data_IF_537865773625
#
_entry.id   IF_537865773625
#
_cell.length_a   1.000
_cell.length_b   1.000
_cell.length_c   1.000
_cell.angle_alpha   90.00
_cell.angle_beta   90.00
_cell.angle_gamma   90.00
#
_symmetry.space_group_name_H-M   'P 1'
#
loop_
_entity.id
_entity.type
_entity.pdbx_description
1 polymer ?
#
# COMPACT_ATOMS: atom_id res chain seq x y z
N UNK A 1 -5.52 -1.49 13.79
CA UNK A 1 -5.60 -0.35 14.24
C UNK A 1 -5.96 0.24 15.54
N UNK A 2 -7.53 0.83 15.37
CA UNK A 2 -8.52 1.58 16.48
C UNK A 2 -8.18 0.60 17.91
N UNK A 3 -8.62 -0.93 17.61
CA UNK A 3 -8.22 -2.07 18.62
C UNK A 3 -6.88 -1.73 19.62
N UNK A 4 -6.00 -1.67 18.68
CA UNK A 4 -4.38 -1.72 19.80
C UNK A 4 -3.94 -0.24 19.70
N UNK A 5 -4.52 1.27 19.01
CA UNK A 5 -4.60 2.08 19.70
C UNK A 5 -5.62 2.04 21.12
N UNK A 6 -6.29 1.40 21.11
CA UNK A 6 -6.95 1.63 22.70
C UNK A 6 -6.39 0.84 23.61
N UNK A 7 -6.26 -0.70 23.50
CA UNK A 7 -4.91 -1.13 24.29
C UNK A 7 -4.07 -0.67 24.71
N UNK A 8 -3.17 0.26 23.56
CA UNK A 8 -2.03 1.13 23.88
C UNK A 8 -2.22 2.19 25.21
N UNK A 9 -3.88 2.58 24.73
CA UNK A 9 -4.40 3.79 25.82
C UNK A 9 -4.13 3.37 27.06
N UNK A 10 -5.12 2.35 26.76
CA UNK A 10 -5.64 2.03 28.05
C UNK A 10 -4.94 1.27 28.91
N UNK A 11 -3.96 0.50 28.79
CA UNK A 11 -2.53 -0.01 29.64
C UNK A 11 -1.28 0.46 29.61
N UNK A 12 -0.42 1.18 28.39
CA UNK A 12 0.28 1.33 28.24
C UNK A 12 0.51 3.47 28.87
N UNK A 13 -0.26 3.87 28.35
CA UNK A 13 -0.53 4.93 28.54
C UNK A 13 -1.23 5.44 29.92
N UNK A 14 -1.93 4.75 30.61
CA UNK A 14 -2.57 4.72 31.81
C UNK A 14 -1.95 5.56 33.06
N UNK A 15 -2.20 6.29 32.97
CA UNK A 15 -1.78 7.57 34.40
C UNK A 15 -2.47 7.46 35.55
N UNK A 16 -3.18 6.37 35.60
CA UNK A 16 -3.86 6.00 37.53
C UNK A 16 -3.27 4.91 37.55
N UNK A 17 -2.14 4.18 36.85
CA UNK A 17 -1.12 3.55 37.07
C UNK A 17 -0.22 3.81 38.21
N UNK A 18 0.17 3.21 39.03
CA UNK A 18 1.68 3.69 39.86
C UNK A 18 2.80 3.61 39.27
N UNK A 19 2.77 2.78 37.68
CA UNK A 19 4.03 2.86 37.53
C UNK A 19 4.23 4.26 36.22
N UNK A 20 5.42 4.53 35.97
CA UNK A 20 6.10 5.36 34.85
C UNK A 20 5.45 4.96 33.57
N UNK A 21 4.61 5.94 32.72
CA UNK A 21 4.30 5.60 31.27
C UNK A 21 5.34 5.87 30.27
N UNK A 22 6.17 6.51 30.75
CA UNK A 22 7.02 6.46 29.49
C UNK A 22 8.00 5.51 30.04
N UNK A 23 8.54 4.63 31.06
CA UNK A 23 9.15 3.33 31.09
C UNK A 23 8.51 2.12 30.28
N UNK A 24 7.03 2.04 30.88
CA UNK A 24 6.23 1.12 29.95
C UNK A 24 6.23 0.95 28.41
N UNK A 25 6.21 2.30 27.62
CA UNK A 25 6.13 2.71 26.47
C UNK A 25 7.45 2.32 25.90
N UNK A 26 8.77 2.46 26.62
CA UNK A 26 9.86 2.50 26.22
C UNK A 26 10.29 1.19 26.39
N UNK A 27 9.52 0.49 27.44
CA UNK A 27 10.22 -0.93 27.26
C UNK A 27 9.39 -1.83 26.07
N UNK A 28 8.08 -1.31 25.96
CA UNK A 28 7.34 -1.86 24.89
C UNK A 28 8.01 -1.88 23.48
N UNK A 29 8.95 -0.42 22.93
CA UNK A 29 9.76 -0.51 21.98
C UNK A 29 11.13 -1.16 21.80
N UNK A 30 11.85 -1.69 22.95
CA UNK A 30 12.80 -1.98 23.50
C UNK A 30 12.84 -3.67 23.65
N UNK A 31 11.67 -4.29 23.70
CA UNK A 31 11.09 -5.32 23.46
C UNK A 31 10.95 -5.59 22.10
N UNK A 32 10.24 -4.75 21.23
CA UNK A 32 9.75 -5.02 19.82
C UNK A 32 11.25 -4.80 18.98
N UNK A 33 12.21 -3.78 19.37
CA UNK A 33 13.77 -3.99 18.28
C UNK A 33 13.99 -5.02 18.65
N UNK A 34 14.03 -5.76 20.22
CA UNK A 34 14.45 -7.12 20.47
C UNK A 34 14.37 -7.77 19.41
N UNK A 35 13.47 -8.42 19.79
CA UNK A 35 12.71 -9.45 18.59
C UNK A 35 13.16 -8.95 17.28
N UNK A 36 12.94 -7.83 16.47
CA UNK A 36 13.38 -7.35 15.00
C UNK A 36 15.04 -7.91 15.14
N UNK A 37 15.54 -7.17 16.02
CA UNK A 37 17.03 -7.86 15.68
C UNK A 37 17.11 -9.46 15.57
N UNK A 38 16.76 -9.96 16.74
CA UNK A 38 16.95 -11.23 16.92
C UNK A 38 16.13 -12.16 15.46
N UNK A 39 15.76 -11.96 15.04
CA UNK A 39 14.95 -12.30 13.91
C UNK A 39 14.12 -13.28 14.34
N UNK A 40 13.44 -13.60 15.68
CA UNK A 40 12.65 -14.47 16.12
C UNK A 40 11.68 -13.83 17.15
N UNK A 41 10.54 -14.12 17.05
CA UNK A 41 9.13 -13.61 17.94
C UNK A 41 9.33 -14.20 19.85
N UNK A 42 10.52 -14.87 20.03
CA UNK A 42 10.45 -14.78 21.62
C UNK A 42 12.42 -14.95 21.70
N UNK A 43 12.79 -14.02 21.19
CA UNK A 43 14.43 -13.70 21.77
C UNK A 43 14.44 -13.76 23.20
N UNK A 44 15.50 -13.54 23.64
CA UNK A 44 16.21 -13.71 25.22
C UNK A 44 15.80 -12.25 25.38
N UNK A 45 15.56 -11.60 26.62
CA UNK A 45 15.34 -10.12 27.29
C UNK A 45 15.67 -10.43 28.58
N UNK A 46 16.19 -9.68 29.30
CA UNK A 46 16.51 -9.23 30.82
C UNK A 46 16.25 -7.85 30.82
N UNK A 47 14.99 -7.99 31.60
CA UNK A 47 14.69 -6.09 31.97
C UNK A 47 15.63 -5.59 32.94
N UNK A 48 15.96 -3.98 32.42
CA UNK A 48 17.01 -3.42 33.87
C UNK A 48 16.10 -3.42 35.00
N UNK A 49 17.03 -3.36 36.14
CA UNK A 49 16.10 -2.72 37.54
C UNK A 49 15.30 -1.85 37.68
N UNK A 50 15.02 -0.87 36.80
CA UNK A 50 14.52 0.22 36.66
C UNK A 50 13.12 -0.55 35.80
N UNK A 51 13.00 -1.30 34.79
CA UNK A 51 12.37 -1.79 33.75
C UNK A 51 11.62 -2.67 34.55
N UNK A 52 12.05 -4.16 35.48
CA UNK A 52 11.00 -4.89 36.16
C UNK A 52 9.94 -4.46 36.59
N UNK A 53 9.33 -3.50 37.51
CA UNK A 53 7.90 -3.44 37.74
C UNK A 53 7.04 -3.29 36.38
N UNK A 54 7.49 -2.08 35.65
CA UNK A 54 6.60 -2.21 34.37
C UNK A 54 6.64 -3.77 33.67
N UNK A 55 7.37 -3.76 33.50
CA UNK A 55 7.68 -5.73 32.88
C UNK A 55 6.97 -6.75 33.13
N UNK A 56 6.96 -6.66 35.05
CA UNK A 56 5.59 -7.25 35.32
C UNK A 56 4.49 -7.14 35.24
N UNK A 57 4.01 -5.59 35.23
CA UNK A 57 2.82 -4.62 34.94
C UNK A 57 2.45 -5.24 33.56
N UNK A 58 2.91 -4.89 32.27
CA UNK A 58 3.07 -5.53 31.23
C UNK A 58 2.58 -7.30 30.93
N UNK A 59 3.53 -7.72 31.36
CA UNK A 59 3.27 -9.61 31.92
C UNK A 59 1.82 -9.60 32.24
N UNK A 60 1.52 -8.78 33.38
CA UNK A 60 -0.10 -9.34 34.23
C UNK A 60 -1.06 -8.63 33.45
N UNK A 61 -1.50 -7.66 32.73
CA UNK A 61 -1.79 -7.40 31.49
C UNK A 61 -2.10 -8.52 30.09
N UNK A 62 -1.39 -9.36 30.12
CA UNK A 62 -1.32 -9.96 29.19
C UNK A 62 -0.87 -9.02 27.83
N UNK A 63 -0.06 -8.36 27.73
CA UNK A 63 0.33 -7.55 26.64
C UNK A 63 2.03 -8.15 26.12
N UNK A 64 2.56 -8.69 26.58
CA UNK A 64 3.65 -9.61 26.55
C UNK A 64 3.82 -11.00 27.43
N UNK A 65 4.30 -12.14 27.25
CA UNK A 65 3.89 -13.73 27.76
C UNK A 65 6.19 -13.75 27.62
N UNK A 66 5.58 -14.34 28.89
CA UNK A 66 7.15 -15.07 29.18
C UNK A 66 7.77 -16.17 29.74
N UNK A 67 8.26 -17.02 28.87
CA UNK A 67 9.31 -18.32 29.10
C UNK A 67 10.48 -18.27 29.10
N UNK A 68 10.76 -18.62 30.85
CA UNK A 68 12.10 -18.34 31.33
C UNK A 68 12.62 -17.08 31.11
N UNK A 69 13.67 -17.37 30.00
CA UNK A 69 14.34 -15.21 29.90
C UNK A 69 13.96 -15.30 28.66
N UNK A 70 13.02 -16.00 28.23
CA UNK A 70 12.20 -15.48 26.50
C UNK A 70 11.20 -14.54 26.38
N UNK A 71 11.30 -13.17 25.70
CA UNK A 71 9.74 -12.35 25.49
C UNK A 71 9.20 -12.62 24.55
N UNK A 72 7.72 -12.75 24.17
CA UNK A 72 7.14 -12.52 23.12
C UNK A 72 6.11 -11.43 23.79
N UNK A 73 5.46 -10.93 22.41
CA UNK A 73 3.61 -10.05 22.41
C UNK A 73 2.78 -10.90 22.64
N UNK A 74 1.72 -11.08 23.00
CA UNK A 74 0.56 -11.94 23.18
C UNK A 74 0.07 -12.40 21.28
N UNK A 75 0.36 -11.55 20.56
CA UNK A 75 0.12 -11.61 19.46
C UNK A 75 1.28 -10.63 18.26
N UNK A 76 1.53 -11.25 17.38
CA UNK A 76 2.33 -11.31 16.13
C UNK A 76 2.27 -9.62 15.85
N UNK A 77 1.21 -9.15 15.21
CA UNK A 77 0.73 -8.21 14.94
C UNK A 77 0.05 -6.77 15.92
N UNK A 78 0.50 -7.14 17.26
CA UNK A 78 0.43 -6.43 17.95
C UNK A 78 2.15 -6.13 18.40
N UNK A 79 2.67 -6.68 17.92
CA UNK A 79 4.29 -6.48 17.86
C UNK A 79 4.39 -5.71 16.65
N UNK A 80 3.66 -6.43 15.57
CA UNK A 80 4.16 -5.26 14.33
C UNK A 80 3.70 -3.66 14.44
N UNK A 81 2.56 -4.17 15.25
CA UNK A 81 1.55 -2.59 15.59
C UNK A 81 2.94 -1.75 16.15
N UNK A 82 3.63 -2.21 17.43
CA UNK A 82 4.34 -1.61 18.21
C UNK A 82 5.66 -0.92 17.69
N UNK A 83 5.78 -1.62 16.69
CA UNK A 83 7.19 -1.35 16.11
C UNK A 83 7.08 0.00 15.05
N UNK A 84 5.35 -0.68 14.52
CA UNK A 84 4.89 0.74 13.52
C UNK A 84 4.87 2.25 14.59
N UNK A 85 4.18 1.99 15.68
CA UNK A 85 4.31 3.30 16.41
C UNK A 85 5.39 3.92 16.01
N UNK A 86 6.63 2.89 16.77
CA UNK A 86 8.09 3.75 17.95
C UNK A 86 8.81 4.50 16.14
N UNK A 87 8.40 3.42 14.85
CA UNK A 87 9.03 4.59 13.31
C UNK A 87 8.23 5.77 13.11
N UNK A 88 6.75 5.19 14.10
CA UNK A 88 6.00 7.11 13.44
C UNK A 88 6.63 7.71 14.39
N UNK A 89 6.72 7.51 15.92
CA UNK A 89 6.76 8.96 16.28
C UNK A 89 8.77 9.19 16.59
N UNK A 90 9.35 8.59 16.38
CA UNK A 90 10.84 8.91 16.37
C UNK A 90 11.25 9.65 14.91
N UNK A 91 10.38 10.31 14.28
CA UNK A 91 10.44 11.32 13.05
C UNK A 91 11.26 10.51 11.89
N UNK A 92 11.39 9.35 12.18
CA UNK A 92 12.46 8.02 11.12
C UNK A 92 12.05 7.41 9.93
N UNK A 93 12.49 7.76 8.96
CA UNK A 93 11.81 6.29 8.08
C UNK A 93 12.43 5.40 7.94
N UNK A 94 11.26 4.20 8.22
CA UNK A 94 11.71 3.16 8.15
C UNK A 94 12.12 2.32 7.18
N UNK A 95 12.44 3.28 5.59
CA UNK A 95 12.57 3.07 4.38
C UNK A 95 14.45 3.00 4.79
N UNK A 96 14.97 3.87 5.41
CA UNK A 96 16.39 3.94 5.81
C UNK A 96 16.95 3.18 7.10
N UNK A 97 15.78 2.01 7.68
CA UNK A 97 16.58 0.95 8.51
C UNK A 97 16.42 -0.32 7.46
N UNK A 98 15.13 -0.31 6.64
CA UNK A 98 14.98 -1.35 5.51
C UNK A 98 16.43 -1.71 4.48
N UNK A 99 17.35 -0.82 4.29
CA UNK A 99 18.41 -0.98 3.45
C UNK A 99 19.50 -0.93 3.86
N UNK A 100 19.48 -1.25 5.31
CA UNK A 100 20.36 -1.57 6.27
C UNK A 100 20.16 -3.35 6.55
N UNK A 101 19.08 -3.57 6.08
CA UNK A 101 18.74 -5.21 6.64
C UNK A 101 18.53 -6.37 5.64
N UNK A 102 18.46 -7.22 5.42
CA UNK A 102 18.08 -8.73 4.28
C UNK A 102 16.76 -7.91 4.26
N UNK A 103 16.52 -7.20 3.01
CA UNK A 103 15.13 -7.12 2.66
C UNK A 103 14.33 -8.54 2.59
N UNK A 104 13.90 -9.58 3.00
CA UNK A 104 13.46 -10.85 2.90
C UNK A 104 11.70 -10.79 2.83
N UNK A 105 10.90 -11.75 2.40
CA UNK A 105 9.66 -11.45 2.61
C UNK A 105 8.98 -11.26 3.49
N UNK A 106 10.00 -11.47 4.68
CA UNK A 106 8.96 -11.00 6.60
C UNK A 106 9.16 -10.01 6.94
N UNK A 107 10.23 -8.86 5.65
CA UNK A 107 9.96 -7.90 6.12
C UNK A 107 8.18 -6.78 5.32
N UNK A 108 7.64 -7.54 4.73
CA UNK A 108 6.74 -7.18 3.73
C UNK A 108 5.36 -6.77 4.60
N UNK A 109 5.56 -7.97 5.88
CA UNK A 109 4.49 -7.92 7.32
C UNK A 109 4.39 -6.15 8.16
N UNK A 110 5.48 -6.03 8.31
CA UNK A 110 6.38 -5.14 8.75
C UNK A 110 6.23 -3.29 8.21
N UNK A 111 6.85 -3.78 6.88
CA UNK A 111 6.82 -2.68 5.56
C UNK A 111 5.04 -1.79 5.95
N UNK A 112 3.88 -3.20 5.89
CA UNK A 112 2.62 -2.77 6.01
C UNK A 112 1.88 -2.03 7.27
N UNK A 113 2.60 -2.57 8.17
CA UNK A 113 2.26 -2.17 9.59
C UNK A 113 2.66 -0.45 9.84
N UNK A 114 3.87 -0.36 9.52
CA UNK A 114 4.60 1.24 9.36
C UNK A 114 3.79 2.20 8.48
N UNK A 115 3.27 1.43 7.34
CA UNK A 115 2.24 2.35 5.90
C UNK A 115 0.88 2.67 6.71
N UNK A 116 0.33 1.36 6.89
CA UNK A 116 -1.20 1.42 7.88
C UNK A 116 -1.21 2.24 8.53
N UNK A 117 -0.01 2.26 9.91
CA UNK A 117 -0.55 3.02 11.24
C UNK A 117 0.06 4.62 11.02
N UNK A 118 1.26 4.87 9.40
CA UNK A 118 1.28 6.06 9.82
C UNK A 118 -0.20 6.53 8.82
N UNK A 119 -0.44 6.34 8.12
CA UNK A 119 -1.86 6.77 7.44
C UNK A 119 -2.73 7.04 7.89
N UNK A 120 -2.94 6.33 9.14
CA UNK A 120 -3.96 6.04 9.80
C UNK A 120 -4.48 7.30 10.79
N UNK A 121 -2.43 7.66 11.64
CA UNK A 121 -2.60 9.09 12.39
C UNK A 121 -1.67 10.47 11.53
N UNK A 122 -1.10 10.00 10.69
CA UNK A 122 -0.41 11.45 9.84
C UNK A 122 -0.19 10.73 8.43
N UNK A 123 -0.84 11.25 7.66
CA UNK A 123 -0.99 11.45 6.56
C UNK A 123 0.33 11.82 5.63
N UNK A 124 1.06 12.87 6.24
CA UNK A 124 2.20 13.59 5.72
C UNK A 124 3.05 12.55 5.92
N UNK A 125 3.44 12.03 6.81
CA UNK A 125 4.27 11.26 7.36
C UNK A 125 3.94 9.32 6.57
N UNK A 126 3.12 9.34 6.14
CA UNK A 126 2.30 8.49 5.17
C UNK A 126 3.13 8.42 3.89
N UNK A 127 2.66 9.74 3.20
CA UNK A 127 3.59 9.84 1.72
C UNK A 127 5.07 10.07 1.47
N UNK A 128 5.38 10.51 3.00
CA UNK A 128 7.08 10.43 2.76
C UNK A 128 7.90 8.95 2.78
N UNK A 129 6.92 7.94 3.76
CA UNK A 129 7.59 7.13 3.75
C UNK A 129 7.07 6.06 2.37
N UNK A 130 6.10 5.88 2.20
CA UNK A 130 6.18 5.84 0.96
C UNK A 130 6.74 6.05 -0.52
N UNK A 131 6.53 7.45 -0.56
CA UNK A 131 8.26 8.24 -1.10
C UNK A 131 9.20 7.37 -1.25
N UNK A 132 9.66 7.76 -0.03
CA UNK A 132 10.99 6.77 0.82
C UNK A 132 11.38 5.47 -0.25
N UNK A 133 9.93 4.56 0.18
CA UNK A 133 10.02 3.36 -0.66
C UNK A 133 10.40 3.13 -1.69
N UNK A 134 9.07 3.78 -2.62
CA UNK A 134 9.17 4.00 -4.19
C UNK A 134 10.11 4.42 -5.16
N UNK A 135 11.01 5.62 -4.18
CA UNK A 135 12.02 5.91 -4.81
C UNK A 135 13.41 5.54 -5.07
N UNK A 136 13.12 4.78 -4.10
CA UNK A 136 15.09 4.29 -3.93
C UNK A 136 15.39 3.44 -4.45
N UNK A 137 16.31 3.18 -4.82
CA UNK A 137 16.80 2.53 -6.38
C UNK A 137 17.30 1.06 -5.05
N UNK A 138 17.92 1.57 -3.65
CA UNK A 138 18.42 0.10 -2.94
C UNK A 138 17.15 -0.78 -2.64
N UNK A 139 15.53 -0.48 -2.55
CA UNK A 139 15.18 -1.18 -2.05
C UNK A 139 14.20 -1.94 -2.79
N UNK A 140 14.06 -3.24 -2.62
CA UNK A 140 13.50 -4.53 -3.30
C UNK A 140 12.14 -4.44 -3.86
N UNK A 141 12.28 -4.54 -4.84
CA UNK A 141 10.87 -4.66 -6.02
C UNK A 141 9.54 -5.05 -4.97
N UNK A 142 9.77 -6.21 -4.61
CA UNK A 142 8.26 -6.68 -3.69
C UNK A 142 8.05 -5.77 -2.46
N UNK A 143 8.85 -4.73 -1.98
CA UNK A 143 8.20 -3.89 -0.85
C UNK A 143 7.39 -2.88 -1.80
N UNK A 144 8.14 -2.41 -2.63
CA UNK A 144 7.64 -0.95 -3.84
C UNK A 144 6.60 -1.40 -3.80
N UNK A 145 6.61 -2.87 -4.35
CA UNK A 145 4.90 -3.43 -4.89
C UNK A 145 3.85 -3.39 -3.94
N UNK A 146 4.37 -3.86 -2.91
CA UNK A 146 3.83 -3.63 -1.70
C UNK A 146 3.11 -2.40 -1.55
N UNK A 147 3.74 -1.62 -1.41
CA UNK A 147 3.61 -0.10 -1.20
C UNK A 147 2.46 0.36 -2.13
N UNK A 148 2.47 0.14 -2.98
CA UNK A 148 2.01 -0.10 -4.70
C UNK A 148 0.37 0.23 -4.31
N UNK A 149 0.71 -1.19 -3.96
CA UNK A 149 -0.56 -1.87 -3.38
C UNK A 149 -1.69 -1.24 -2.01
N UNK A 150 -1.27 -1.27 -1.06
CA UNK A 150 -1.05 -0.42 -0.03
C UNK A 150 -1.97 1.03 -0.30
N UNK A 151 -1.36 1.76 -1.57
CA UNK A 151 -1.66 3.14 -1.96
C UNK A 151 -3.60 2.70 -3.08
N UNK A 152 -2.95 1.83 -3.70
CA UNK A 152 -3.90 1.49 -4.88
C UNK A 152 -5.60 1.43 -4.07
N UNK A 153 -5.47 0.44 -2.18
CA UNK A 153 -5.96 -0.02 -1.79
C UNK A 153 -7.22 1.39 -0.98
N UNK A 154 -6.63 2.26 -1.47
CA UNK A 154 -6.90 3.79 -0.33
C UNK A 154 -8.54 4.10 -1.14
N UNK A 155 -9.69 4.42 -0.35
CA UNK A 155 -10.17 4.84 -0.89
C UNK A 155 -10.61 6.33 -1.00
N UNK A 156 -9.67 7.26 -0.25
CA UNK A 156 -9.84 8.99 -0.26
C UNK A 156 -8.39 8.77 -0.06
N UNK A 157 -7.81 9.13 -1.63
CA UNK A 157 -6.61 9.66 -1.49
C UNK A 157 -6.36 10.62 -1.25
N UNK A 158 -5.71 11.45 -0.37
CA UNK A 158 -5.39 13.04 -0.50
C UNK A 158 -4.42 13.41 -2.06
N UNK A 159 -4.11 14.85 -1.51
CA UNK A 159 -3.19 15.27 -2.54
C UNK A 159 -2.17 14.67 -2.72
N UNK A 160 -1.31 14.46 -1.78
CA UNK A 160 0.06 14.12 -1.47
C UNK A 160 0.47 12.45 -2.07
N UNK A 161 -0.93 11.94 -1.69
CA UNK A 161 -1.05 10.40 -2.17
C UNK A 161 -1.24 10.34 -3.67
N UNK A 162 -1.52 11.04 -4.25
CA UNK A 162 -2.14 11.48 -6.04
C UNK A 162 -1.09 11.95 -6.42
N UNK A 163 -0.11 13.09 -5.65
CA UNK A 163 1.01 13.33 -6.51
C UNK A 163 1.96 12.13 -6.62
N UNK A 164 2.15 11.71 -5.64
CA UNK A 164 3.17 10.59 -5.32
C UNK A 164 2.95 9.60 -6.65
N UNK A 165 1.67 9.73 -6.92
CA UNK A 165 0.97 7.86 -7.96
C UNK A 165 1.74 8.41 -8.81
N UNK A 166 1.50 10.37 -9.13
CA UNK A 166 2.03 10.61 -10.40
C UNK A 166 3.51 10.82 -10.78
N UNK A 167 3.80 11.17 -9.71
CA UNK A 167 6.08 10.71 -9.77
C UNK A 167 5.85 9.63 -9.88
N UNK A 168 5.32 8.70 -9.26
CA UNK A 168 5.85 6.82 -9.71
C UNK A 168 5.58 6.56 -11.63
N UNK A 169 4.68 7.23 -12.24
CA UNK A 169 4.09 7.24 -13.32
C UNK A 169 5.55 7.88 -14.17
N UNK A 170 6.12 9.32 -13.90
CA UNK A 170 7.31 9.85 -14.37
C UNK A 170 8.62 9.19 -14.33
N UNK A 171 8.51 8.54 -13.31
CA UNK A 171 9.79 7.39 -13.13
C UNK A 171 9.64 6.08 -13.60
N UNK A 172 8.67 4.84 -13.63
CA UNK A 172 8.67 4.24 -13.50
C UNK A 172 7.15 3.46 -14.76
N UNK A 173 7.02 3.63 -15.80
CA UNK A 173 5.44 3.30 -15.92
C UNK A 173 5.55 1.76 -16.38
N UNK A 174 5.99 0.81 -15.54
CA UNK A 174 5.88 -0.48 -14.80
C UNK A 174 5.31 -0.73 -13.87
N UNK A 175 5.92 0.41 -12.97
CA UNK A 175 5.26 0.52 -11.39
C UNK A 175 4.18 1.23 -11.57
N UNK A 176 3.80 1.77 -12.00
CA UNK A 176 2.05 2.29 -12.48
C UNK A 176 1.31 1.15 -12.78
N UNK A 177 1.80 0.26 -13.72
CA UNK A 177 0.89 -0.58 -14.08
C UNK A 177 0.93 -1.45 -13.16
N UNK A 178 1.38 -1.77 -11.70
CA UNK A 178 1.07 -2.33 -10.96
C UNK A 178 0.06 -1.85 -9.97
N UNK A 179 0.15 -0.91 -9.79
CA UNK A 179 -0.91 0.22 -9.10
C UNK A 179 -2.28 0.33 -10.03
N UNK A 180 -2.16 -0.14 -10.94
CA UNK A 180 -3.47 0.20 -11.92
C UNK A 180 -4.31 -1.12 -11.84
N UNK A 181 -3.81 -1.91 -11.74
CA UNK A 181 -4.47 -3.41 -11.46
C UNK A 181 -5.08 -3.52 -10.41
N UNK A 182 -4.38 -2.87 -8.66
CA UNK A 182 -5.00 -2.86 -7.79
C UNK A 182 -6.26 -1.89 -7.63
N UNK A 183 -6.16 -0.69 -8.14
CA UNK A 183 -6.87 0.37 -7.62
C UNK A 183 -8.16 0.03 -8.37
N UNK A 184 -9.36 0.31 -7.62
CA UNK A 184 -10.90 0.44 -7.78
C UNK A 184 -11.83 1.92 -6.90
N UNK A 185 -11.25 2.42 -6.23
CA UNK A 185 -11.91 3.52 -5.81
C UNK A 185 -11.86 4.39 -6.85
N UNK A 186 -13.14 5.05 -7.11
CA UNK A 186 -13.65 6.05 -7.85
C UNK A 186 -13.07 7.55 -7.50
N UNK A 187 -12.40 7.74 -6.29
CA UNK A 187 -11.63 8.79 -6.03
C UNK A 187 -10.15 9.25 -6.28
N UNK A 188 -9.66 7.70 -7.00
CA UNK A 188 -8.49 8.12 -7.78
C UNK A 188 -9.10 7.77 -9.20
N UNK A 189 -10.02 7.84 -9.84
CA UNK A 189 -10.46 8.36 -11.04
C UNK A 189 -9.98 9.75 -11.96
N UNK A 190 -9.81 10.58 -11.31
CA UNK A 190 -9.44 12.38 -11.96
C UNK A 190 -8.08 11.92 -12.19
N UNK A 191 -7.17 11.57 -11.22
CA UNK A 191 -5.35 11.34 -11.55
C UNK A 191 -5.33 10.09 -12.03
N UNK A 192 -6.03 9.05 -12.56
CA UNK A 192 -5.52 8.16 -13.63
C UNK A 192 -6.11 8.65 -14.46
N UNK A 193 -7.51 9.18 -14.52
CA UNK A 193 -7.44 10.06 -16.34
C UNK A 193 -6.33 10.83 -16.83
N UNK A 194 -5.62 11.79 -15.74
CA UNK A 194 -4.82 12.34 -16.20
C UNK A 194 -3.75 12.03 -16.75
N UNK A 195 -3.57 10.68 -15.92
CA UNK A 195 -1.90 10.10 -16.04
C UNK A 195 -2.17 9.25 -17.94
N UNK A 196 -3.29 8.93 -17.83
CA UNK A 196 -3.82 7.65 -19.13
C UNK A 196 -4.30 8.82 -20.31
N UNK A 197 -4.56 9.80 -20.41
CA UNK A 197 -4.52 11.13 -21.15
C UNK A 197 -3.31 11.14 -21.92
N UNK A 198 -1.92 11.16 -21.13
CA UNK A 198 -0.54 11.50 -21.19
C UNK A 198 -0.67 9.77 -22.11
N UNK A 199 -0.64 8.83 -21.75
CA UNK A 199 -0.28 7.49 -22.11
C UNK A 199 -1.25 7.27 -23.70
N UNK A 200 -2.15 7.47 -23.61
CA UNK A 200 -3.36 7.05 -24.58
C UNK A 200 -3.05 6.87 -25.94
N UNK A 201 -1.95 7.65 -26.55
CA UNK A 201 -2.11 8.20 -28.19
C UNK A 201 -1.08 7.14 -28.53
N UNK A 202 -0.07 6.85 -27.53
CA UNK A 202 0.96 6.22 -27.74
C UNK A 202 1.07 4.85 -27.39
N UNK A 203 -0.30 4.29 -26.86
CA UNK A 203 0.01 2.64 -26.17
C UNK A 203 -0.52 1.78 -27.15
N UNK A 204 0.24 1.08 -26.90
CA UNK A 204 0.33 -0.22 -28.06
C UNK A 204 -0.13 -1.40 -27.08
N UNK A 205 -0.69 -2.28 -27.97
CA UNK A 205 -1.23 -3.66 -27.33
C UNK A 205 0.18 -4.85 -26.38
N UNK A 206 1.57 -4.52 -27.26
CA UNK A 206 2.46 -5.15 -26.54
C UNK A 206 3.20 -4.07 -25.55
N UNK A 207 2.52 -3.33 -24.92
CA UNK A 207 3.08 -2.47 -24.00
C UNK A 207 3.00 -3.34 -22.79
N UNK A 208 3.87 -3.73 -21.83
CA UNK A 208 3.58 -3.92 -20.22
C UNK A 208 2.56 -3.84 -19.53
N UNK A 209 2.13 -2.30 -20.12
CA UNK A 209 1.32 -1.20 -18.87
C UNK A 209 -0.28 -1.64 -19.83
N UNK A 210 -0.31 -1.93 -21.19
CA UNK A 210 -1.90 -2.35 -21.65
C UNK A 210 -3.19 -2.90 -21.09
N UNK A 211 -2.79 -3.92 -20.47
CA UNK A 211 -3.46 -4.94 -20.12
C UNK A 211 -3.65 -4.17 -18.62
N UNK A 212 -2.97 -3.39 -17.96
CA UNK A 212 -2.86 -3.08 -16.26
C UNK A 212 -4.12 -2.23 -16.59
N UNK A 213 -3.38 -1.12 -17.83
CA UNK A 213 -4.86 0.05 -17.65
C UNK A 213 -6.10 -0.90 -18.67
N UNK A 214 -6.27 -1.36 -18.78
CA UNK A 214 -7.47 -2.49 -19.77
C UNK A 214 -7.84 -2.74 -18.55
N UNK A 215 -7.78 -3.58 -17.39
CA UNK A 215 -7.93 -3.84 -16.08
C UNK A 215 -8.74 -2.84 -14.99
N UNK A 216 -7.91 -1.59 -14.94
CA UNK A 216 -8.04 -0.56 -14.44
C UNK A 216 -9.20 0.54 -15.34
N UNK A 217 -9.29 0.24 -16.50
CA UNK A 217 -10.13 1.40 -16.73
C UNK A 217 -11.93 0.22 -17.01
N UNK A 218 -11.96 -1.22 -17.37
CA UNK A 218 -12.85 -1.55 -17.10
C UNK A 218 -13.68 -1.43 -15.61
N UNK A 219 -13.11 -1.49 -14.63
CA UNK A 219 -13.68 -0.93 -13.35
C UNK A 219 -14.16 0.30 -13.52
N UNK A 220 -13.68 1.39 -14.11
CA UNK A 220 -14.04 2.69 -14.09
C UNK A 220 -15.85 2.68 -15.24
N UNK A 221 -15.44 1.52 -16.00
CA UNK A 221 -16.42 1.65 -17.01
C UNK A 221 -17.35 1.79 -17.01
N UNK A 222 -18.27 1.19 -16.10
CA UNK A 222 -19.54 0.90 -15.18
C UNK A 222 -20.31 2.37 -14.86
N UNK A 223 -19.44 3.10 -14.53
CA UNK A 223 -19.55 4.58 -13.61
C UNK A 223 -19.37 5.65 -15.01
N UNK A 224 -18.30 5.41 -15.24
CA UNK A 224 -18.34 6.75 -16.38
C UNK A 224 -17.60 6.35 -17.62
N UNK A 225 -18.45 5.66 -18.50
CA UNK A 225 -18.33 4.79 -19.96
C UNK A 225 -17.59 5.95 -20.85
N UNK A 226 -18.57 7.41 -20.82
CA UNK A 226 -18.01 8.36 -21.94
C UNK A 226 -16.58 8.65 -21.51
N UNK A 227 -15.82 9.02 -20.50
CA UNK A 227 -14.58 9.36 -20.28
C UNK A 227 -13.81 7.70 -20.42
N UNK A 228 -14.10 6.91 -20.43
CA UNK A 228 -13.41 5.15 -20.51
C UNK A 228 -13.02 5.39 -21.99
N UNK A 229 -14.18 5.32 -22.77
CA UNK A 229 -14.44 5.52 -24.21
C UNK A 229 -13.79 6.58 -24.75
N UNK A 230 -13.85 7.82 -24.86
CA UNK A 230 -13.05 8.84 -24.95
C UNK A 230 -11.60 9.05 -24.71
N UNK A 231 -11.48 7.90 -23.65
CA UNK A 231 -9.52 8.27 -23.27
C UNK A 231 -9.25 6.59 -24.64
N UNK A 232 -10.20 6.02 -24.54
CA UNK A 232 -9.36 4.41 -25.85
C UNK A 232 -9.66 4.68 -27.09
N UNK A 233 -10.55 5.60 -26.88
CA UNK A 233 -10.62 6.41 -28.93
C UNK A 233 -9.44 7.04 -28.94
N UNK A 234 -8.68 7.71 -28.31
CA UNK A 234 -7.04 8.50 -28.55
C UNK A 234 -5.85 7.54 -29.03
N UNK A 235 -6.28 6.33 -28.54
CA UNK A 235 -5.15 5.38 -29.08
C UNK A 235 -5.19 5.34 -30.69
N UNK A 236 -3.73 5.48 -31.15
CA UNK A 236 -3.55 5.73 -32.25
C UNK A 236 -3.08 4.39 -33.06
N UNK A 237 -3.10 3.25 -32.38
CA UNK A 237 -2.96 1.97 -33.01
C UNK A 237 -4.13 1.44 -33.01
N UNK A 238 -4.67 0.81 -34.32
CA UNK A 238 -5.85 0.44 -34.74
C UNK A 238 -6.52 -0.29 -34.06
N UNK A 239 -5.29 -1.38 -34.08
CA UNK A 239 -5.16 -3.20 -33.49
C UNK A 239 -5.30 -2.98 -31.91
N UNK A 240 -5.02 -2.23 -30.96
CA UNK A 240 -4.67 -1.72 -29.73
C UNK A 240 -5.75 -1.15 -29.35
N UNK A 241 -6.93 -0.34 -30.16
CA UNK A 241 -7.48 0.56 -29.76
C UNK A 241 -8.56 -0.51 -30.00
N UNK A 242 -9.45 -1.39 -31.05
CA UNK A 242 -9.77 -2.58 -30.79
C UNK A 242 -10.14 -3.46 -30.00
N UNK A 243 -8.73 -3.95 -29.86
CA UNK A 243 -8.67 -4.66 -28.12
C UNK A 243 -9.53 -4.39 -27.17
N UNK A 244 -8.77 -2.99 -26.80
CA UNK A 244 -9.40 -2.06 -26.20
C UNK A 244 -10.81 -1.80 -25.97
N UNK A 245 -11.14 -1.76 -26.84
CA UNK A 245 -12.83 -1.71 -26.97
C UNK A 245 -13.74 -2.91 -26.47
N UNK A 246 -13.21 -3.87 -26.98
CA UNK A 246 -13.39 -5.06 -26.59
C UNK A 246 -13.14 -6.26 -25.95
N UNK A 247 -12.21 -5.80 -24.83
CA UNK A 247 -11.99 -5.58 -23.46
C UNK A 247 -12.62 -5.14 -22.37
N UNK A 248 -13.15 -3.74 -22.72
CA UNK A 248 -13.70 -2.90 -22.24
C UNK A 248 -15.69 -3.08 -22.09
N UNK A 249 -15.90 -3.58 -23.43
CA UNK A 249 -17.51 -3.97 -23.59
C UNK A 249 -17.80 -5.13 -22.94
N UNK A 250 -17.35 -6.19 -23.26
CA UNK A 250 -17.45 -7.80 -22.25
C UNK A 250 -18.76 -7.37 -21.24
N UNK A 251 -18.97 -6.53 -20.51
CA UNK A 251 -19.36 -6.36 -18.92
C UNK A 251 -20.64 -5.01 -19.28
N UNK A 252 -20.61 -4.43 -20.82
CA UNK A 252 -21.71 -3.24 -20.39
C UNK A 252 -22.86 -3.33 -21.82
N UNK A 253 -23.61 -3.01 -21.76
CA UNK A 253 -24.87 -2.86 -22.53
C UNK A 253 -24.90 -1.66 -23.92
N UNK A 254 -26.19 -1.38 -24.08
CA UNK A 254 -26.08 -1.05 -25.67
C UNK A 254 -25.13 0.26 -26.06
N UNK A 255 -24.93 0.93 -24.80
CA UNK A 255 -23.76 1.94 -25.37
C UNK A 255 -22.49 1.03 -25.99
N UNK A 256 -22.23 0.31 -24.99
CA UNK A 256 -21.06 -0.58 -25.75
C UNK A 256 -21.01 -1.19 -26.59
N UNK A 257 -21.98 -1.90 -27.24
CA UNK A 257 -22.36 -2.44 -28.54
C UNK A 257 -21.98 -1.55 -29.76
N UNK A 258 -22.84 -0.31 -29.69
CA UNK A 258 -22.88 0.87 -30.75
C UNK A 258 -21.37 1.20 -30.56
N UNK A 259 -20.90 1.72 -29.89
CA UNK A 259 -19.11 1.71 -30.08
C UNK A 259 -18.46 0.38 -30.78
N UNK A 260 -18.98 -0.99 -30.53
CA UNK A 260 -17.65 -1.99 -31.21
C UNK A 260 -18.08 -1.49 -33.13
N UNK A 261 -19.76 -1.31 -32.89
CA UNK A 261 -20.12 -1.54 -34.16
C UNK A 261 -20.16 -0.19 -34.53
N UNK A 262 -19.44 0.81 -34.38
CA UNK A 262 -18.99 2.01 -34.94
C UNK A 262 -17.59 1.50 -35.43
N UNK A 263 -16.47 1.09 -34.36
CA UNK A 263 -15.36 0.87 -35.08
C UNK A 263 -15.23 -0.49 -35.59
N UNK A 264 -16.12 -1.55 -35.67
CA UNK A 264 -16.13 -2.46 -36.46
C UNK A 264 -16.61 -1.57 -38.19
N UNK A 265 -17.57 -0.63 -38.19
CA UNK A 265 -17.94 -0.15 -39.15
C UNK A 265 -16.27 0.96 -40.02
N UNK A 266 -15.94 1.30 -39.03
CA UNK A 266 -14.39 2.19 -38.82
C UNK A 266 -13.42 1.56 -39.86
N UNK A 267 -13.47 0.22 -39.41
CA UNK A 267 -12.33 -0.66 -39.67
C UNK A 267 -12.32 -1.95 -40.73
N UNK A 268 -13.62 -2.04 -41.53
CA UNK A 268 -14.03 -3.18 -41.80
C UNK A 268 -13.30 -4.31 -41.87
N UNK A 269 -12.72 -4.51 -40.49
CA UNK A 269 -12.14 -5.74 -39.95
C UNK A 269 -13.57 -6.82 -39.31
N UNK A 270 -13.09 -8.26 -39.45
CA UNK A 270 -14.50 -8.99 -39.10
C UNK A 270 -13.50 -9.51 -37.92
N UNK A 271 -12.21 -9.40 -37.46
CA UNK A 271 -11.59 -9.59 -36.36
C UNK A 271 -11.78 -9.07 -34.87
N UNK A 272 -12.61 -7.75 -34.79
CA UNK A 272 -13.14 -7.48 -34.06
C UNK A 272 -14.91 -7.79 -33.25
N UNK A 273 -15.15 -8.70 -33.82
CA UNK A 273 -16.42 -9.98 -33.71
C UNK A 273 -15.94 -11.43 -32.65
N UNK A 274 -14.83 -11.55 -32.76
CA UNK A 274 -13.84 -12.42 -32.36
C UNK A 274 -13.12 -12.70 -30.63
N UNK A 275 -12.89 -11.19 -30.50
CA UNK A 275 -11.97 -10.79 -29.00
C UNK A 275 -13.31 -10.89 -27.94
#
# INVERSE_FOLDING_TARGET
>A
IELYDALWDTIILDSSSQYDVEIREQLMYKIAETIRKAGTLNPQFAPTSSQKQAYEYLASNGLIRREGCAVSFFHQSFYEYTLARHYSENNSLFATDIKKEIQGLEMRSMVKAVLDFKRGHDIIKFVEEARSILMDSDIRLHLKLLTLSVLAFVNNPSCGEKLLITEVYQKDRKMLGYFLRGVSSISWFPTIRNILNRMMPELRKTDEVFFPIMVCLSRYAFRNPEDVYGMINQIQDQESRLLAIAYNLREHNDYGQSCVLKAYAETKSQNAFFV
#
